data_IF_730994184983
#
_entry.id   IF_730994184983
#
_cell.length_a   1.000
_cell.length_b   1.000
_cell.length_c   1.000
_cell.angle_alpha   90.00
_cell.angle_beta   90.00
_cell.angle_gamma   90.00
#
_symmetry.space_group_name_H-M   'P 1'
#
loop_
_entity.id
_entity.type
_entity.pdbx_description
1 polymer ?
#
# COMPACT_ATOMS: atom_id res chain seq x y z
N UNK A 1 10.64 6.29 13.03
CA UNK A 1 9.72 7.13 14.29
C UNK A 1 10.44 8.39 14.89
N UNK A 2 11.63 8.60 14.26
CA UNK A 2 12.04 10.45 14.56
C UNK A 2 11.14 11.18 13.20
N UNK A 3 11.12 10.80 12.21
CA UNK A 3 10.33 11.88 11.40
C UNK A 3 8.57 11.94 11.38
N UNK A 4 8.08 10.64 12.15
CA UNK A 4 6.72 10.63 12.41
C UNK A 4 6.74 11.54 13.84
N UNK A 5 7.76 11.42 14.88
CA UNK A 5 7.82 12.24 15.85
C UNK A 5 7.77 14.02 15.38
N UNK A 6 8.65 13.94 14.21
CA UNK A 6 9.04 15.49 14.07
C UNK A 6 7.61 15.80 13.36
N UNK A 7 6.72 14.96 13.00
CA UNK A 7 5.22 15.79 11.52
C UNK A 7 4.48 15.59 12.89
N UNK A 8 4.61 14.82 13.83
CA UNK A 8 3.50 15.14 15.49
C UNK A 8 3.62 16.32 16.34
N UNK A 9 4.93 17.38 16.11
CA UNK A 9 5.36 18.38 16.83
C UNK A 9 4.67 19.53 16.07
N UNK A 10 4.40 19.30 14.45
CA UNK A 10 4.22 20.20 13.59
C UNK A 10 2.42 20.81 13.98
N UNK A 11 2.43 22.07 14.08
CA UNK A 11 1.45 22.97 14.13
C UNK A 11 0.52 22.54 13.11
N UNK A 12 -0.47 22.42 13.28
CA UNK A 12 -1.32 22.04 12.20
C UNK A 12 -1.94 20.67 11.72
N UNK A 13 -0.77 19.62 11.79
CA UNK A 13 -0.84 18.30 11.82
C UNK A 13 -1.30 17.84 13.31
N UNK A 14 -2.56 16.82 12.37
CA UNK A 14 -3.59 16.29 13.67
C UNK A 14 -2.96 15.08 14.22
N UNK A 15 -2.72 14.01 13.48
CA UNK A 15 -2.17 12.29 12.75
C UNK A 15 -1.02 12.16 12.09
N UNK A 16 -0.32 11.70 11.93
CA UNK A 16 1.32 10.87 11.22
C UNK A 16 1.06 9.86 11.55
N UNK A 17 0.74 8.73 10.72
CA UNK A 17 1.05 7.19 10.58
C UNK A 17 1.88 7.02 9.59
N UNK A 18 2.95 6.05 10.32
CA UNK A 18 3.68 5.49 9.31
C UNK A 18 3.10 4.18 8.51
N UNK A 19 3.52 4.23 6.80
CA UNK A 19 3.09 3.09 6.33
C UNK A 19 4.32 2.03 5.63
N UNK A 20 3.79 1.10 4.88
CA UNK A 20 4.77 0.61 4.19
C UNK A 20 4.03 0.18 2.53
N UNK A 21 4.24 0.45 1.91
CA UNK A 21 3.64 -0.08 0.29
C UNK A 21 5.13 -0.31 -0.17
N UNK A 22 4.65 -1.69 -0.84
CA UNK A 22 5.45 -2.23 -1.69
C UNK A 22 4.88 -3.66 -2.41
N UNK A 23 5.43 -4.25 -3.77
CA UNK A 23 4.94 -5.08 -4.27
C UNK A 23 5.14 -6.80 -3.65
N UNK A 24 4.16 -7.55 -4.13
CA UNK A 24 4.06 -9.12 -3.82
C UNK A 24 3.26 -9.50 -4.92
N UNK A 25 3.49 -11.04 -4.57
CA UNK A 25 2.88 -12.02 -5.46
C UNK A 25 1.80 -12.90 -4.13
N UNK A 26 0.43 -12.30 -4.38
CA UNK A 26 -0.73 -12.89 -3.82
C UNK A 26 -0.88 -14.39 -4.61
N UNK A 27 -1.19 -15.28 -3.71
CA UNK A 27 -1.75 -16.88 -3.73
C UNK A 27 -3.07 -17.14 -3.05
N UNK A 28 -3.86 -17.59 -3.78
CA UNK A 28 -5.22 -17.90 -3.07
C UNK A 28 -6.13 -18.81 -3.59
N UNK A 29 -5.39 -20.44 -2.87
CA UNK A 29 -5.86 -21.56 -3.74
C UNK A 29 -5.20 -21.51 -5.11
N UNK A 30 -5.91 -22.06 -6.12
CA UNK A 30 -4.93 -22.43 -7.46
C UNK A 30 -4.45 -20.84 -8.31
N UNK A 31 -5.32 -19.43 -7.51
CA UNK A 31 -5.44 -17.99 -8.33
C UNK A 31 -3.77 -17.74 -7.72
N UNK A 32 -2.96 -16.84 -8.42
CA UNK A 32 -2.54 -15.90 -8.13
C UNK A 32 -2.28 -14.56 -9.41
N UNK A 33 -1.97 -13.12 -8.28
CA UNK A 33 -1.82 -12.12 -9.16
C UNK A 33 -0.78 -10.98 -8.65
N UNK A 34 0.25 -10.51 -9.04
CA UNK A 34 0.86 -9.53 -8.63
C UNK A 34 -0.22 -8.13 -7.80
N UNK A 35 0.06 -8.04 -6.15
CA UNK A 35 -0.46 -6.63 -5.89
C UNK A 35 0.02 -5.58 -5.35
N UNK A 36 -0.25 -4.82 -4.98
CA UNK A 36 0.37 -3.85 -3.72
C UNK A 36 -0.35 -4.07 -2.59
N UNK A 37 0.92 -4.42 -1.89
CA UNK A 37 0.89 -3.97 -0.18
C UNK A 37 0.59 -2.91 0.67
N UNK A 38 0.04 -2.69 1.00
CA UNK A 38 0.07 -1.83 2.21
C UNK A 38 -0.47 -1.97 3.05
N UNK A 39 1.38 -2.08 4.33
CA UNK A 39 0.98 -1.74 5.62
C UNK A 39 0.51 -1.35 6.56
N UNK A 40 -0.18 -1.08 7.24
CA UNK A 40 -1.15 0.04 7.87
C UNK A 40 -1.04 0.36 9.79
N UNK A 41 -0.95 0.57 10.12
CA UNK A 41 -1.03 0.42 11.73
C UNK A 41 -2.95 0.59 12.59
N UNK A 42 -3.06 -0.03 13.23
CA UNK A 42 -4.31 -0.16 14.18
C UNK A 42 -5.26 1.12 13.80
N UNK A 43 -4.39 2.05 14.07
CA UNK A 43 -5.26 3.42 13.87
C UNK A 43 -5.59 4.08 12.64
N UNK A 44 -5.14 3.69 11.67
CA UNK A 44 -5.37 3.69 10.24
C UNK A 44 -6.30 4.40 10.28
N UNK A 45 -7.82 3.58 10.62
CA UNK A 45 -8.99 3.70 10.43
C UNK A 45 -9.62 5.68 11.17
N UNK A 46 -8.56 5.95 11.58
CA UNK A 46 -8.49 7.26 12.19
C UNK A 46 -7.94 8.57 10.97
N UNK A 47 -7.26 8.08 9.83
CA UNK A 47 -6.72 8.94 8.77
C UNK A 47 -7.65 8.31 7.48
N UNK A 48 -8.22 7.54 7.33
CA UNK A 48 -8.65 6.97 6.15
C UNK A 48 -9.91 6.50 6.43
N UNK A 49 -11.13 6.26 5.83
CA UNK A 49 -12.44 6.64 5.60
C UNK A 49 -12.46 4.69 5.38
N UNK A 50 -11.71 3.37 5.54
CA UNK A 50 -11.21 2.57 4.61
C UNK A 50 -12.96 1.70 5.26
N UNK A 51 -13.20 1.94 6.24
CA UNK A 51 -14.46 1.17 6.54
C UNK A 51 -15.80 1.65 6.34
N UNK A 52 -15.80 3.20 5.72
CA UNK A 52 -17.22 3.35 4.92
C UNK A 52 -17.26 3.04 3.49
N UNK A 53 -15.88 2.07 3.04
CA UNK A 53 -16.16 1.69 1.73
C UNK A 53 -16.19 0.05 1.75
N UNK A 54 -16.08 -0.38 3.15
CA UNK A 54 -16.06 -2.05 3.01
C UNK A 54 -17.77 -2.67 2.17
N UNK A 55 -17.35 -3.30 1.12
CA UNK A 55 -18.45 -3.78 0.47
C UNK A 55 -19.21 -5.62 1.16
N UNK A 56 -17.93 -6.39 1.50
CA UNK A 56 -18.08 -7.80 1.97
C UNK A 56 -17.43 -7.74 3.31
N UNK A 57 -17.77 -8.46 4.16
CA UNK A 57 -16.81 -8.81 5.37
C UNK A 57 -17.24 -7.15 6.40
N UNK A 58 -15.98 -7.21 7.20
CA UNK A 58 -15.75 -6.76 8.47
C UNK A 58 -14.55 -6.25 8.29
N UNK A 59 -14.19 -4.63 8.78
CA UNK A 59 -12.97 -3.89 8.97
C UNK A 59 -12.56 -4.77 10.30
N UNK A 60 -11.41 -5.20 10.12
CA UNK A 60 -10.84 -6.39 10.46
C UNK A 60 -8.93 -6.99 10.09
N UNK A 61 -8.36 -6.06 11.40
CA UNK A 61 -6.66 -6.06 10.65
C UNK A 61 -6.35 -7.13 11.63
N UNK A 62 -6.89 -7.51 13.06
CA UNK A 62 -6.03 -8.38 13.94
C UNK A 62 -7.00 -9.00 14.98
N UNK A 63 -6.75 -9.80 15.75
CA UNK A 63 -8.16 -10.00 16.55
C UNK A 63 -7.60 -10.85 18.25
N UNK A 64 -6.44 -10.38 17.72
CA UNK A 64 -5.22 -10.97 19.10
C UNK A 64 -4.60 -12.15 19.02
N UNK A 65 -5.40 -12.82 17.88
CA UNK A 65 -5.10 -14.38 17.82
C UNK A 65 -4.51 -14.51 16.53
N UNK A 66 -5.12 -14.00 15.12
CA UNK A 66 -4.98 -14.12 14.17
C UNK A 66 -4.73 -12.72 12.99
N UNK A 67 -3.95 -12.72 12.03
CA UNK A 67 -3.92 -11.11 10.90
C UNK A 67 -4.99 -11.24 9.98
N UNK A 68 -5.17 -10.50 9.69
CA UNK A 68 -6.10 -10.31 8.81
C UNK A 68 -5.96 -9.21 7.67
N UNK A 69 -6.27 -9.67 5.70
CA UNK A 69 -5.79 -8.81 4.79
C UNK A 69 -7.59 -8.37 4.38
N UNK A 70 -7.70 -6.89 4.21
CA UNK A 70 -8.86 -6.37 3.70
C UNK A 70 -8.24 -5.93 2.39
N UNK A 71 -8.85 -6.40 1.43
CA UNK A 71 -8.31 -6.93 -0.31
C UNK A 71 -9.49 -6.14 -0.96
N UNK A 72 -8.75 -5.26 -2.26
CA UNK A 72 -9.78 -4.42 -3.03
C UNK A 72 -10.34 -5.37 -4.01
N UNK A 73 -11.33 -4.70 -4.20
CA UNK A 73 -12.56 -5.51 -5.29
C UNK A 73 -11.96 -6.02 -6.15
N UNK A 74 -11.14 -5.72 -6.94
CA UNK A 74 -10.45 -6.30 -8.12
C UNK A 74 -9.49 -7.52 -7.44
N UNK A 75 -8.66 -7.21 -7.09
CA UNK A 75 -7.92 -8.26 -6.07
C UNK A 75 -8.95 -9.63 -5.68
N UNK A 76 -10.08 -9.17 -5.18
CA UNK A 76 -11.05 -10.33 -4.52
C UNK A 76 -11.37 -11.44 -5.83
N UNK A 77 -12.04 -10.24 -7.23
CA UNK A 77 -12.67 -10.71 -8.67
C UNK A 77 -11.81 -12.08 -8.76
N UNK A 78 -10.24 -11.36 -9.23
CA UNK A 78 -9.37 -11.76 -9.94
C UNK A 78 -8.75 -13.61 -9.32
N UNK A 79 -8.74 -13.05 -7.92
CA UNK A 79 -8.19 -14.49 -6.84
C UNK A 79 -9.53 -14.94 -6.30
N UNK A 80 -10.74 -14.93 -7.20
CA UNK A 80 -12.11 -15.50 -6.38
C UNK A 80 -11.78 -15.92 -4.80
N UNK A 81 -11.62 -14.73 -4.07
CA UNK A 81 -11.48 -14.10 -2.84
C UNK A 81 -12.80 -14.20 -2.68
N UNK A 82 -13.35 -14.38 -1.00
CA UNK A 82 -13.90 -14.02 -0.08
C UNK A 82 -13.83 -13.60 0.89
N UNK A 83 -14.65 -12.63 1.63
CA UNK A 83 -14.24 -12.46 2.84
C UNK A 83 -14.69 -13.26 4.26
N UNK A 84 -14.12 -13.30 4.97
CA UNK A 84 -14.40 -14.81 6.16
C UNK A 84 -14.54 -15.93 5.80
N UNK A 85 -14.18 -16.39 4.66
CA UNK A 85 -13.62 -17.87 4.45
C UNK A 85 -12.35 -18.10 4.95
N UNK A 86 -12.17 -19.71 5.06
CA UNK A 86 -11.06 -19.83 5.65
C UNK A 86 -9.83 -20.24 5.31
N UNK A 87 -10.17 -19.86 3.74
CA UNK A 87 -8.95 -19.87 2.64
C UNK A 87 -7.89 -19.20 3.10
N UNK A 88 -6.57 -19.59 3.58
CA UNK A 88 -5.30 -18.81 3.18
C UNK A 88 -5.51 -17.74 2.44
N UNK A 89 -4.34 -16.91 2.34
CA UNK A 89 -4.09 -15.80 1.31
C UNK A 89 -2.58 -15.38 1.48
N UNK A 90 -1.97 -16.37 0.51
CA UNK A 90 -0.36 -16.71 0.76
C UNK A 90 0.61 -15.09 0.27
N UNK A 91 1.08 -14.52 0.48
CA UNK A 91 2.06 -13.44 -0.43
C UNK A 91 3.31 -14.21 0.27
N UNK A 92 3.91 -13.94 -1.73
CA UNK A 92 5.26 -13.91 -1.67
C UNK A 92 6.46 -12.93 -2.12
N UNK A 93 7.13 -12.69 -1.27
CA UNK A 93 8.00 -11.23 -1.77
C UNK A 93 9.54 -11.72 -2.06
N UNK A 94 10.47 -11.32 -3.05
CA UNK A 94 11.79 -10.91 -3.22
C UNK A 94 12.44 -10.92 -1.74
N UNK A 95 13.45 -11.58 -1.11
CA UNK A 95 14.35 -11.11 -0.13
C UNK A 95 15.09 -9.99 -0.68
N UNK A 96 14.86 -8.89 0.28
CA UNK A 96 16.03 -7.75 -0.08
C UNK A 96 17.66 -7.61 0.42
N UNK A 97 17.73 -8.76 1.43
CA UNK A 97 19.35 -8.73 1.95
C UNK A 97 19.30 -10.45 2.21
N UNK A 98 20.20 -11.06 1.01
CA UNK A 98 20.48 -12.47 1.23
C UNK A 98 21.37 -12.32 -0.45
N UNK A 99 21.84 -13.16 -0.68
CA UNK A 99 22.14 -13.65 -2.09
C UNK A 99 21.53 -15.00 -2.35
N UNK A 100 20.61 -15.11 -3.71
CA UNK A 100 20.22 -16.47 -4.04
C UNK A 100 20.78 -17.50 -4.17
N UNK A 101 20.16 -18.95 -3.06
CA UNK A 101 21.18 -19.78 -3.14
C UNK A 101 20.07 -20.59 -4.34
N UNK A 102 21.27 -20.95 -5.21
CA UNK A 102 20.58 -21.76 -6.67
C UNK A 102 20.64 -22.94 -6.46
N UNK A 103 21.07 -23.17 -4.95
CA UNK A 103 20.61 -25.31 -4.97
C UNK A 103 19.07 -24.90 -4.02
N UNK A 104 18.83 -23.88 -3.60
CA UNK A 104 17.69 -23.36 -3.12
C UNK A 104 17.06 -22.38 -3.14
N UNK A 105 15.86 -22.13 -4.73
CA UNK A 105 15.95 -20.77 -4.67
C UNK A 105 14.17 -20.36 -4.26
N UNK A 106 13.63 -21.32 -3.23
CA UNK A 106 12.61 -20.88 -2.30
C UNK A 106 12.53 -20.25 -1.21
N UNK A 107 14.47 -20.35 -1.12
CA UNK A 107 15.10 -19.72 0.26
C UNK A 107 15.31 -17.71 -0.13
N UNK A 108 14.83 -17.32 -1.63
CA UNK A 108 15.22 -16.31 -1.72
C UNK A 108 13.83 -15.32 -2.00
N UNK A 109 12.91 -16.26 -1.27
CA UNK A 109 11.38 -15.35 -1.15
C UNK A 109 11.42 -15.41 0.63
N UNK A 110 10.37 -14.81 1.04
CA UNK A 110 9.47 -14.28 2.17
C UNK A 110 8.26 -14.83 1.71
N UNK A 111 7.86 -15.40 2.54
CA UNK A 111 6.34 -15.94 2.99
C UNK A 111 5.20 -15.66 3.81
N UNK A 112 3.96 -15.22 4.06
CA UNK A 112 3.58 -15.06 4.71
C UNK A 112 2.06 -15.43 4.47
N UNK A 113 0.91 -15.80 5.33
CA UNK A 113 -0.43 -15.99 5.02
C UNK A 113 -1.35 -15.59 6.19
N UNK A 114 -2.48 -14.91 5.59
CA UNK A 114 -3.73 -14.40 6.20
C UNK A 114 -4.86 -14.64 5.52
N UNK A 115 -5.66 -15.02 6.59
CA UNK A 115 -7.31 -14.69 5.95
C UNK A 115 -7.92 -13.48 6.00
N UNK A 116 -8.62 -13.45 4.83
CA UNK A 116 -9.32 -12.07 4.20
C UNK A 116 -10.42 -11.58 4.86
N UNK A 117 -10.20 -10.74 5.57
CA UNK A 117 -11.45 -10.27 6.48
C UNK A 117 -12.72 -9.35 5.88
N UNK A 118 -12.18 -8.61 5.18
CA UNK A 118 -13.32 -7.17 4.26
C UNK A 118 -12.37 -7.46 3.02
N UNK A 119 -13.62 -6.98 2.07
CA UNK A 119 -13.30 -7.01 0.59
C UNK A 119 -14.30 -5.26 0.45
N UNK A 120 -13.02 -4.61 -0.31
CA UNK A 120 -13.65 -2.77 -0.16
C UNK A 120 -13.47 -2.47 -1.48
N UNK A 121 -14.11 -0.90 -1.99
CA UNK A 121 -14.50 -0.86 -3.12
C UNK A 121 -14.29 0.77 -3.16
N UNK A 122 -13.77 1.82 -3.78
CA UNK A 122 -13.13 3.39 -3.42
C UNK A 122 -13.90 3.74 -4.65
N UNK A 123 -14.34 3.41 -5.93
CA UNK A 123 -14.72 3.50 -7.13
C UNK A 123 -13.56 4.13 -7.62
N UNK A 124 -12.62 4.18 -7.80
CA UNK A 124 -10.79 4.41 -8.13
C UNK A 124 -10.04 3.69 -8.81
N UNK A 125 -10.30 3.18 -10.15
CA UNK A 125 -9.22 2.11 -10.44
C UNK A 125 -7.54 1.83 -9.78
N UNK A 126 -7.01 3.01 -9.41
CA UNK A 126 -5.62 2.59 -9.16
C UNK A 126 -5.80 2.26 -7.56
N UNK A 127 -7.17 2.05 -6.75
CA UNK A 127 -6.62 2.04 -5.48
C UNK A 127 -8.00 0.40 -5.69
N UNK A 128 -8.69 0.18 -6.53
CA UNK A 128 -9.24 -1.27 -6.53
C UNK A 128 -8.97 -1.67 -7.38
N UNK A 129 -8.16 -1.95 -7.79
CA UNK A 129 -7.50 -3.11 -9.04
C UNK A 129 -6.73 -4.15 -8.32
N UNK A 130 -5.96 -3.68 -7.47
CA UNK A 130 -4.45 -4.89 -6.84
C UNK A 130 -4.53 -4.46 -5.63
N UNK A 131 -4.62 -3.48 -4.78
CA UNK A 131 -4.23 -3.30 -3.31
C UNK A 131 -4.58 -4.02 -2.22
N UNK A 132 -4.24 -4.36 -1.44
CA UNK A 132 -4.12 -5.32 -0.24
C UNK A 132 -3.73 -4.56 0.87
N UNK A 133 -4.85 -4.25 2.15
CA UNK A 133 -4.00 -3.74 3.47
C UNK A 133 -4.18 -5.07 4.19
N UNK A 134 -3.00 -4.95 4.96
CA UNK A 134 -2.73 -5.58 5.95
C UNK A 134 -1.68 -5.46 7.69
N UNK A 135 -1.76 -5.60 8.42
CA UNK A 135 -1.35 -4.90 9.56
C UNK A 135 0.83 -4.57 9.15
N UNK A 136 0.93 -3.78 9.74
CA UNK A 136 2.01 -2.98 9.51
C UNK A 136 3.36 -3.97 9.89
N UNK A 137 3.10 -4.49 11.13
CA UNK A 137 4.30 -5.80 11.44
C UNK A 137 4.11 -6.91 10.51
N UNK A 138 3.25 -7.19 10.14
CA UNK A 138 3.60 -8.66 8.79
C UNK A 138 3.51 -7.83 7.12
N UNK A 139 3.78 -6.85 7.28
CA UNK A 139 4.57 -5.88 6.32
C UNK A 139 5.63 -5.94 6.24
N UNK A 140 5.89 -5.08 7.45
CA UNK A 140 7.68 -5.35 7.96
C UNK A 140 8.29 -6.93 7.85
N UNK A 141 7.37 -7.66 8.45
CA UNK A 141 8.15 -8.88 8.21
C UNK A 141 8.25 -9.18 6.58
N UNK A 142 7.49 -9.23 5.90
CA UNK A 142 7.43 -10.04 4.35
C UNK A 142 8.51 -9.00 3.50
N UNK A 143 8.15 -7.30 3.55
CA UNK A 143 9.73 -6.81 3.17
C UNK A 143 11.03 -6.51 3.74
N UNK A 144 11.06 -7.66 4.62
CA UNK A 144 12.40 -6.97 5.24
C UNK A 144 12.44 -5.80 6.07
N UNK A 145 12.04 -5.16 6.32
CA UNK A 145 11.94 -3.78 7.40
C UNK A 145 12.18 -4.10 8.96
N UNK A 146 13.07 -3.33 9.42
CA UNK A 146 12.72 -3.31 10.66
C UNK A 146 11.99 -2.82 11.67
N UNK A 147 12.40 -1.61 11.76
CA UNK A 147 11.02 -0.53 12.18
C UNK A 147 10.52 0.64 11.09
N UNK A 148 11.60 0.68 9.76
CA UNK A 148 10.96 1.41 9.02
C UNK A 148 9.78 1.74 8.20
N UNK A 149 9.65 2.43 7.66
CA UNK A 149 8.35 2.67 6.94
C UNK A 149 9.24 3.24 5.50
N UNK A 150 8.06 2.95 4.24
CA UNK A 150 8.38 3.83 3.20
C UNK A 150 7.47 4.76 3.31
N UNK A 151 6.65 5.22 3.75
CA UNK A 151 5.67 6.40 3.61
C UNK A 151 5.35 6.73 5.06
N UNK A 152 5.12 7.85 5.04
CA UNK A 152 4.36 8.65 6.28
C UNK A 152 3.27 9.27 5.75
N UNK A 153 2.21 8.87 6.41
CA UNK A 153 0.40 9.62 6.16
C UNK A 153 0.11 10.75 7.20
N UNK A 154 -0.34 11.31 6.32
CA UNK A 154 -0.61 12.76 7.36
C UNK A 154 -1.99 13.30 7.21
N UNK A 155 -2.74 13.54 8.41
CA UNK A 155 -4.15 13.88 8.92
C UNK A 155 -3.52 15.60 9.22
N UNK A 156 -4.40 16.41 8.57
CA UNK A 156 -4.04 17.99 8.93
C UNK A 156 -5.49 18.35 9.89
N UNK A 157 -5.03 19.18 10.86
CA UNK A 157 -6.26 19.73 11.37
C UNK A 157 -6.84 19.95 10.62
N UNK A 158 -8.79 20.28 10.83
CA UNK A 158 -9.55 21.25 10.16
C UNK A 158 -9.68 21.97 10.40
N UNK A 159 -9.58 23.07 9.02
CA UNK A 159 -9.16 24.34 8.29
C UNK A 159 -8.26 24.79 8.84
N UNK A 160 -7.00 23.97 8.24
CA UNK A 160 -5.68 24.63 7.62
C UNK A 160 -5.46 24.20 6.30
N UNK A 161 -5.14 25.56 5.79
CA UNK A 161 -4.65 25.56 4.38
C UNK A 161 -3.18 24.24 4.09
N UNK A 162 -3.71 23.48 3.07
CA UNK A 162 -2.92 22.74 2.55
C UNK A 162 -1.54 22.93 2.08
N UNK A 163 -1.95 23.73 0.98
CA UNK A 163 -0.73 24.82 0.42
C UNK A 163 0.41 25.15 1.49
N UNK A 164 0.21 25.69 2.12
CA UNK A 164 0.72 26.33 3.34
C UNK A 164 1.37 25.45 4.31
N UNK A 165 0.81 24.35 4.37
CA UNK A 165 1.23 22.97 5.61
C UNK A 165 2.41 21.90 4.73
N UNK A 166 1.85 21.76 3.30
CA UNK A 166 3.26 21.06 2.61
C UNK A 166 4.84 21.90 2.36
N UNK A 167 4.92 23.29 2.10
CA UNK A 167 5.91 24.04 2.39
C UNK A 167 6.51 24.12 3.59
N UNK A 168 5.51 23.87 4.97
CA UNK A 168 5.93 24.26 6.32
C UNK A 168 6.23 22.80 6.02
N UNK A 169 5.35 21.49 6.59
CA UNK A 169 5.92 20.03 6.61
C UNK A 169 7.38 19.70 5.57
N UNK A 170 7.92 20.46 4.38
CA UNK A 170 8.91 19.92 3.58
C UNK A 170 10.27 20.57 4.00
N UNK A 171 9.61 21.82 4.93
CA UNK A 171 10.68 23.11 5.29
C UNK A 171 11.02 22.14 6.62
N UNK A 172 10.26 21.19 7.35
CA UNK A 172 11.04 20.61 8.60
C UNK A 172 11.82 19.38 8.14
N UNK A 173 11.17 18.70 7.12
CA UNK A 173 11.66 17.32 6.57
C UNK A 173 12.89 17.42 5.61
N UNK A 174 13.21 18.86 5.56
CA UNK A 174 14.57 18.92 4.66
C UNK A 174 14.11 18.61 3.12
N UNK A 175 15.49 18.42 2.38
CA UNK A 175 15.32 17.95 0.78
C UNK A 175 15.28 16.31 0.55
N UNK A 176 16.02 15.57 1.74
CA UNK A 176 15.67 14.24 1.71
C UNK A 176 14.48 13.68 1.31
N UNK A 177 13.37 14.44 1.85
CA UNK A 177 12.01 13.46 2.22
C UNK A 177 11.27 14.86 1.02
N UNK A 178 9.81 13.35 0.13
CA UNK A 178 9.35 14.55 -0.92
C UNK A 178 8.19 14.44 -0.14
N UNK A 179 7.61 15.64 -0.20
CA UNK A 179 6.16 15.31 0.73
C UNK A 179 4.94 15.66 -0.62
N UNK A 180 3.94 15.29 -0.82
CA UNK A 180 2.75 15.05 -1.85
C UNK A 180 1.52 15.28 -1.07
N UNK A 181 0.69 15.82 -1.49
CA UNK A 181 -0.60 16.09 -1.41
C UNK A 181 -1.41 14.60 -2.43
N UNK A 182 -2.82 14.78 -1.94
CA UNK A 182 -3.62 13.87 -2.80
C UNK A 182 -3.44 14.28 -4.14
N UNK A 183 -3.66 14.99 -4.81
CA UNK A 183 -3.88 15.38 -6.23
C UNK A 183 -2.56 15.25 -6.83
N UNK A 184 -1.15 15.32 -6.13
CA UNK A 184 0.20 15.39 -6.60
C UNK A 184 0.74 13.78 -6.77
N UNK A 185 -0.45 12.96 -5.73
CA UNK A 185 -0.04 11.51 -6.02
C UNK A 185 -0.96 10.81 -7.39
N UNK A 186 -2.25 11.70 -7.77
CA UNK A 186 -3.20 11.38 -8.72
C UNK A 186 -1.87 11.88 -9.95
N UNK A 187 -1.39 13.05 -9.83
CA UNK A 187 -0.60 13.28 -11.65
C UNK A 187 0.49 12.54 -11.61
N UNK A 188 1.24 12.10 -10.63
CA UNK A 188 2.37 10.98 -11.06
C UNK A 188 2.05 9.63 -11.87
N UNK A 189 0.92 9.10 -11.51
CA UNK A 189 0.27 7.92 -12.13
C UNK A 189 -0.29 8.56 -13.51
N UNK A 190 -0.83 9.61 -13.64
CA UNK A 190 -1.45 10.11 -15.29
C UNK A 190 0.41 10.43 -15.87
N UNK A 191 0.67 11.12 -15.26
CA UNK A 191 2.53 11.18 -16.17
C UNK A 191 2.87 9.42 -16.93
N UNK A 192 3.21 8.90 -16.36
CA UNK A 192 3.31 7.17 -16.77
C UNK A 192 2.37 6.75 -17.70
N UNK A 193 0.98 6.99 -17.51
CA UNK A 193 -0.09 6.44 -18.53
C UNK A 193 0.47 7.60 -20.19
N UNK A 194 0.80 8.55 -20.09
CA UNK A 194 1.00 9.68 -21.07
C UNK A 194 2.45 9.35 -21.77
N UNK A 195 3.55 8.92 -21.23
CA UNK A 195 4.75 8.69 -21.40
C UNK A 195 4.53 7.24 -22.53
N UNK A 196 3.56 6.19 -21.87
CA UNK A 196 3.35 4.84 -22.74
C UNK A 196 2.48 5.21 -23.67
N UNK A 197 2.02 6.05 -23.95
CA UNK A 197 0.92 6.39 -24.92
C UNK A 197 1.95 6.91 -26.35
N UNK A 198 2.43 8.05 -25.94
CA UNK A 198 3.45 8.17 -26.65
C UNK A 198 4.60 7.74 -27.40
N UNK A 199 4.67 6.69 -26.62
CA UNK A 199 5.80 5.41 -26.80
C UNK A 199 5.21 4.82 -27.85
N UNK A 200 3.74 3.67 -27.60
CA UNK A 200 2.86 3.76 -28.46
C UNK A 200 3.20 3.89 -29.78
N UNK A 201 2.27 5.31 -29.64
CA UNK A 201 1.94 6.30 -30.88
C UNK A 201 3.56 6.64 -31.96
N UNK A 202 4.59 6.79 -31.33
CA UNK A 202 6.23 6.65 -31.74
C UNK A 202 6.15 5.25 -32.55
N UNK A 203 5.97 4.05 -32.10
CA UNK A 203 6.20 2.84 -31.68
C UNK A 203 5.24 2.42 -33.35
N UNK A 204 3.61 2.80 -33.38
CA UNK A 204 2.86 3.15 -34.42
C UNK A 204 3.41 3.45 -35.79
N UNK A 205 4.54 4.55 -35.50
CA UNK A 205 4.32 5.43 -36.30
C UNK A 205 5.75 4.99 -37.49
N UNK A 206 6.51 3.79 -36.37
CA UNK A 206 7.73 3.44 -37.23
C UNK A 206 7.41 2.17 -37.78
N UNK A 207 6.50 1.68 -37.51
CA UNK A 207 5.98 0.15 -38.33
C UNK A 207 4.78 0.72 -39.52
N UNK A 208 4.29 2.20 -39.85
CA UNK A 208 3.47 2.60 -40.92
C UNK A 208 4.36 3.26 -41.73
N UNK A 209 5.64 3.48 -41.47
CA UNK A 209 7.20 3.60 -42.54
C UNK A 209 7.65 2.67 -43.07
#
# INVERSE_FOLDING_TARGET
>A
DSVVNALSNVNGVDLALPTIQDHALAVYGTYQMPITIKGIPEEYDSISDIKSVIIDGEYMLDDGVSKYAIMSVGAAVQLHARAGFLQMLTFYTPQRLGGVNMTNPMNAFRMDSTFVSSIYQVEQNSYDRDMVYMPIDMARYLFDYDTQASNVEVRLSPGVDESVMLTRIQKVLGSEYQVKNRLMQQSTAFHLVNIEKWVTFLLLGFILV
#
